data_IF_449442921011
#
_entry.id   IF_449442921011
#
_cell.length_a   1.000
_cell.length_b   1.000
_cell.length_c   1.000
_cell.angle_alpha   90.00
_cell.angle_beta   90.00
_cell.angle_gamma   90.00
#
_symmetry.space_group_name_H-M   'P 1'
#
loop_
_entity.id
_entity.type
_entity.pdbx_description
1 polymer ?
#
# COMPACT_ATOMS: atom_id res chain seq x y z
N UNK A 1 40.76 -44.02 30.55
CA UNK A 1 39.63 -43.62 30.02
C UNK A 1 39.22 -42.43 30.41
N UNK A 2 39.50 -41.22 28.93
CA UNK A 2 39.96 -40.39 28.58
C UNK A 2 38.12 -39.94 28.23
N UNK A 3 37.53 -38.83 28.89
CA UNK A 3 36.80 -37.58 28.68
C UNK A 3 36.49 -36.47 27.60
N UNK A 4 36.36 -37.17 26.69
CA UNK A 4 36.35 -36.26 25.12
C UNK A 4 35.41 -35.46 25.40
N UNK A 5 35.53 -33.94 25.84
CA UNK A 5 34.97 -32.97 25.58
C UNK A 5 34.43 -32.33 24.57
N UNK A 6 33.05 -32.96 23.91
CA UNK A 6 32.82 -32.19 22.81
C UNK A 6 32.49 -30.70 22.67
N UNK A 7 32.96 -29.99 22.22
CA UNK A 7 33.60 -29.12 21.64
C UNK A 7 31.90 -28.29 20.82
N UNK A 8 31.25 -28.16 21.17
CA UNK A 8 29.88 -27.48 20.55
C UNK A 8 30.26 -25.83 19.92
N UNK A 9 30.25 -25.89 18.11
CA UNK A 9 30.65 -24.90 18.10
C UNK A 9 29.88 -23.71 18.45
N UNK A 10 30.47 -22.62 19.03
CA UNK A 10 29.79 -21.51 19.40
C UNK A 10 29.40 -20.46 17.63
N UNK A 11 28.26 -20.36 16.91
CA UNK A 11 27.99 -20.19 16.05
C UNK A 11 27.65 -18.25 16.28
N UNK A 12 28.51 -17.64 15.55
CA UNK A 12 28.54 -16.15 16.01
C UNK A 12 27.02 -15.60 15.96
N UNK A 13 26.59 -14.76 17.30
CA UNK A 13 25.37 -14.60 17.13
C UNK A 13 24.68 -13.04 16.29
N UNK A 14 25.67 -13.05 15.37
CA UNK A 14 25.42 -11.67 14.24
C UNK A 14 24.73 -11.90 13.40
N UNK A 15 24.52 -13.26 12.63
CA UNK A 15 23.51 -13.12 11.29
C UNK A 15 21.89 -13.20 12.03
N UNK A 16 21.44 -13.57 13.13
CA UNK A 16 19.77 -13.42 13.49
C UNK A 16 19.96 -11.64 13.75
N UNK A 17 20.51 -10.94 13.86
CA UNK A 17 20.68 -9.13 13.78
C UNK A 17 20.89 -8.60 13.02
N UNK A 18 21.25 -8.93 11.70
CA UNK A 18 21.81 -8.12 10.60
C UNK A 18 20.31 -8.35 9.83
N UNK A 19 19.86 -9.51 9.81
CA UNK A 19 18.31 -9.88 9.20
C UNK A 19 17.45 -9.36 9.43
N UNK A 20 17.00 -8.47 10.44
CA UNK A 20 16.13 -7.83 11.07
C UNK A 20 16.34 -6.40 10.24
N UNK A 21 16.73 -5.55 10.64
CA UNK A 21 17.25 -4.07 10.04
C UNK A 21 17.30 -4.08 8.51
N UNK A 22 17.60 -4.98 7.57
CA UNK A 22 17.59 -5.46 6.39
C UNK A 22 15.82 -5.15 6.19
N UNK A 23 15.80 -6.44 7.03
CA UNK A 23 13.86 -6.29 6.68
C UNK A 23 13.07 -5.07 6.83
N UNK A 24 13.63 -4.40 8.11
CA UNK A 24 12.66 -3.27 8.04
C UNK A 24 12.99 -2.14 7.46
N UNK A 25 14.37 -1.71 6.93
CA UNK A 25 14.84 -0.91 5.54
C UNK A 25 14.30 -1.22 4.87
N UNK A 26 13.67 -2.89 4.13
CA UNK A 26 13.25 -3.06 2.86
C UNK A 26 11.86 -2.81 2.89
N UNK A 27 11.03 -3.21 3.93
CA UNK A 27 9.67 -2.79 4.52
C UNK A 27 9.28 -1.32 4.02
N UNK A 28 10.47 -0.69 4.36
CA UNK A 28 10.16 0.85 5.02
C UNK A 28 10.47 1.42 2.79
N UNK A 29 11.34 0.50 2.46
CA UNK A 29 11.78 0.99 0.94
C UNK A 29 10.53 0.56 -0.16
N UNK A 30 9.71 -0.31 0.88
CA UNK A 30 8.26 -0.76 0.00
C UNK A 30 6.85 -0.24 -0.35
N UNK A 31 7.25 0.41 1.18
CA UNK A 31 6.10 1.62 1.38
C UNK A 31 6.64 2.67 0.69
N UNK A 32 7.47 3.19 0.51
CA UNK A 32 7.82 4.34 -0.25
C UNK A 32 7.60 4.50 -1.87
N UNK A 33 7.54 3.09 -2.16
CA UNK A 33 7.29 2.83 -3.34
C UNK A 33 5.73 2.74 -3.99
N UNK A 34 5.38 1.67 -3.13
CA UNK A 34 4.04 2.03 -2.90
C UNK A 34 2.96 3.19 -2.84
N UNK A 35 3.01 4.22 -1.87
CA UNK A 35 2.92 5.53 -1.89
C UNK A 35 2.91 6.44 -3.52
N UNK A 36 4.10 6.28 -4.07
CA UNK A 36 4.76 7.51 -4.96
C UNK A 36 3.46 6.54 -6.26
N UNK A 37 3.61 4.91 -6.05
CA UNK A 37 2.52 4.32 -7.36
C UNK A 37 1.43 4.79 -6.83
N UNK A 38 0.59 5.14 -5.74
CA UNK A 38 -0.97 5.76 -5.33
C UNK A 38 -1.02 6.92 -5.61
N UNK A 39 -0.04 8.16 -6.01
CA UNK A 39 0.19 9.18 -6.22
C UNK A 39 0.09 9.73 -7.80
N UNK A 40 0.63 8.55 -8.35
CA UNK A 40 0.58 8.78 -9.96
C UNK A 40 -0.75 7.94 -10.42
N UNK A 41 -0.93 7.22 -10.02
CA UNK A 41 -2.65 6.30 -9.87
C UNK A 41 -3.96 7.51 -10.11
N UNK A 42 -3.39 8.67 -8.78
CA UNK A 42 -4.06 9.25 -8.67
C UNK A 42 -4.21 10.65 -9.46
N UNK A 43 -3.28 10.92 -9.72
CA UNK A 43 -2.97 12.06 -11.04
C UNK A 43 -3.25 11.48 -12.40
N UNK A 44 -2.93 10.63 -12.59
CA UNK A 44 -3.42 9.23 -13.71
C UNK A 44 -5.04 9.69 -14.05
N UNK A 45 -5.82 9.32 -12.97
CA UNK A 45 -7.21 9.12 -12.76
C UNK A 45 -8.07 10.42 -12.79
N UNK A 46 -8.76 10.35 -14.17
CA UNK A 46 -9.76 11.96 -14.47
C UNK A 46 -10.74 11.86 -13.25
N UNK A 47 -10.22 12.11 -11.96
CA UNK A 47 -10.96 12.40 -10.98
C UNK A 47 -11.32 14.05 -11.21
N UNK A 48 -13.00 14.21 -10.46
CA UNK A 48 -13.34 15.44 -10.50
C UNK A 48 -12.42 15.91 -9.26
N UNK A 49 -12.52 17.66 -9.35
CA UNK A 49 -11.74 18.63 -8.30
C UNK A 49 -11.86 18.23 -7.11
N UNK A 50 -12.96 18.47 -6.55
CA UNK A 50 -13.45 17.65 -5.02
C UNK A 50 -13.47 16.00 -4.45
N UNK A 51 -12.96 15.27 -5.55
CA UNK A 51 -12.66 13.59 -5.35
C UNK A 51 -11.06 13.58 -5.10
N UNK A 52 -10.39 14.64 -5.80
CA UNK A 52 -9.00 14.64 -6.08
C UNK A 52 -8.78 15.25 -4.67
N UNK A 53 -9.23 16.61 -4.21
CA UNK A 53 -9.10 16.92 -3.11
C UNK A 53 -8.93 16.24 -1.88
N UNK A 54 -10.22 15.44 -1.61
CA UNK A 54 -10.85 14.21 -0.19
C UNK A 54 -9.11 12.55 -0.86
N UNK A 55 -8.97 12.96 -1.63
CA UNK A 55 -8.26 11.67 -2.08
C UNK A 55 -6.49 11.96 -2.01
N UNK A 56 -6.04 13.12 -1.94
CA UNK A 56 -5.00 13.58 -1.64
C UNK A 56 -4.93 14.13 -0.43
N UNK A 57 -5.96 14.67 0.50
CA UNK A 57 -5.74 14.38 1.79
C UNK A 57 -5.50 13.76 2.87
N UNK A 58 -6.28 11.96 2.31
CA UNK A 58 -5.92 11.13 2.75
C UNK A 58 -4.85 10.42 2.76
N UNK A 59 -4.15 10.06 1.71
CA UNK A 59 -3.10 9.84 1.06
C UNK A 59 -2.12 11.16 1.78
N UNK A 60 -1.89 12.31 1.59
CA UNK A 60 -0.62 12.80 2.94
C UNK A 60 -1.34 12.43 4.39
N UNK A 61 -2.11 11.71 4.52
CA UNK A 61 -2.70 11.21 6.24
C UNK A 61 -1.84 10.05 6.09
N UNK A 62 -2.53 8.98 5.13
CA UNK A 62 -1.14 7.88 4.75
C UNK A 62 -0.07 8.12 4.99
N UNK A 63 0.91 8.75 4.25
CA UNK A 63 2.08 9.25 4.57
C UNK A 63 3.14 9.55 5.55
N UNK A 64 1.84 10.31 6.69
CA UNK A 64 2.39 10.89 7.91
C UNK A 64 2.02 9.25 9.07
N UNK A 65 1.25 8.47 8.66
CA UNK A 65 0.96 7.39 9.45
C UNK A 65 2.23 6.28 9.68
N UNK A 66 2.34 5.77 10.95
CA UNK A 66 3.50 4.38 10.69
C UNK A 66 2.11 3.28 9.68
N UNK A 67 3.32 2.79 9.10
CA UNK A 67 2.67 1.53 7.85
C UNK A 67 2.41 0.17 8.77
N UNK A 68 2.55 0.29 10.29
CA UNK A 68 1.97 -0.64 10.80
C UNK A 68 0.16 -1.28 11.59
N UNK A 69 -0.02 0.06 11.12
CA UNK A 69 -1.33 0.74 11.47
C UNK A 69 -1.98 0.10 10.97
N UNK A 70 -3.44 -0.38 11.65
CA UNK A 70 -4.61 -0.84 10.58
C UNK A 70 -5.00 -0.30 10.05
N UNK A 71 -5.73 0.90 10.66
CA UNK A 71 -6.22 2.32 10.02
C UNK A 71 -5.12 3.16 8.41
N UNK A 72 -4.50 2.00 8.27
CA UNK A 72 -3.46 2.70 7.01
C UNK A 72 -3.69 1.88 5.75
N UNK A 73 -4.55 0.39 6.07
CA UNK A 73 -4.72 -0.22 4.92
C UNK A 73 -5.55 -0.29 4.46
N UNK A 74 -6.67 0.69 5.40
CA UNK A 74 -8.22 1.27 5.58
C UNK A 74 -7.77 2.28 4.39
N UNK A 75 -6.94 3.47 4.34
CA UNK A 75 -7.14 3.98 3.82
C UNK A 75 -6.35 4.31 2.50
N UNK A 76 -5.21 3.14 2.64
CA UNK A 76 -4.72 2.68 1.18
C UNK A 76 -6.04 2.22 0.11
N UNK A 77 -6.74 1.56 0.55
CA UNK A 77 -7.65 0.84 -0.23
C UNK A 77 -8.75 1.32 -0.36
N UNK A 78 -9.36 2.74 0.64
CA UNK A 78 -10.25 3.70 0.18
C UNK A 78 -9.82 4.31 -1.03
N UNK A 79 -8.05 5.08 -1.17
CA UNK A 79 -7.74 6.14 -2.20
C UNK A 79 -7.94 5.00 -3.53
N UNK A 80 -7.32 3.76 -3.65
CA UNK A 80 -7.19 2.96 -4.54
C UNK A 80 -8.96 2.80 -5.07
N UNK A 81 -9.78 2.74 -4.33
CA UNK A 81 -11.37 2.61 -4.93
C UNK A 81 -11.50 3.92 -5.65
N UNK A 82 -10.98 4.84 -5.40
CA UNK A 82 -10.67 6.04 -6.04
C UNK A 82 -10.58 6.27 -7.31
N UNK A 83 -9.19 5.59 -7.57
CA UNK A 83 -8.78 5.74 -8.59
C UNK A 83 -9.24 4.59 -9.62
N UNK A 84 -9.93 3.63 -9.60
CA UNK A 84 -10.65 2.62 -10.29
C UNK A 84 -11.84 2.68 -10.60
N UNK A 85 -12.08 3.86 -10.02
CA UNK A 85 -13.96 4.17 -10.32
C UNK A 85 -14.01 4.53 -11.57
N UNK A 86 -14.29 4.29 -12.62
CA UNK A 86 -14.82 5.11 -14.22
C UNK A 86 -14.79 6.37 -14.43
N UNK A 87 -14.27 7.13 -13.30
CA UNK A 87 -14.77 8.65 -14.07
C UNK A 87 -14.87 9.32 -15.14
N UNK A 88 -16.00 9.93 -15.36
CA UNK A 88 -16.28 9.99 -16.41
C UNK A 88 -16.79 9.13 -17.72
N UNK A 89 -16.78 7.94 -17.25
CA UNK A 89 -17.23 7.01 -18.43
C UNK A 89 -19.07 6.67 -17.78
N UNK A 90 -20.30 6.75 -18.79
CA UNK A 90 -21.50 6.66 -18.73
C UNK A 90 -21.15 5.47 -19.38
N UNK A 91 -22.56 4.69 -19.12
CA UNK A 91 -22.89 3.43 -20.35
C UNK A 91 -24.01 4.61 -21.27
N UNK A 92 -23.53 3.91 -22.16
CA UNK A 92 -24.71 4.69 -23.13
C UNK A 92 -26.52 4.20 -22.65
N UNK A 93 -26.86 5.02 -22.54
CA UNK A 93 -28.24 4.97 -22.17
C UNK A 93 -29.39 4.94 -22.78
N UNK A 94 -30.10 3.94 -23.71
CA UNK A 94 -30.80 4.15 -24.58
C UNK A 94 -31.99 4.18 -23.87
N UNK A 95 -32.46 5.85 -24.45
CA UNK A 95 -33.79 5.78 -24.00
C UNK A 95 -34.70 5.28 -24.27
N UNK A 96 -35.43 4.52 -24.82
CA UNK A 96 -36.48 4.05 -25.28
C UNK A 96 -37.87 3.80 -24.81
N UNK A 97 -38.94 4.51 -24.32
CA UNK A 97 -40.35 4.75 -23.50
C UNK A 97 -40.93 3.84 -24.18
N UNK A 98 -40.66 3.26 -25.54
CA UNK A 98 -41.77 1.80 -25.80
C UNK A 98 -41.04 0.83 -25.27
N UNK A 99 -39.48 -0.12 -25.40
CA UNK A 99 -39.17 -0.76 -24.47
C UNK A 99 -39.52 -0.82 -22.94
N UNK A 100 -39.88 0.31 -22.59
CA UNK A 100 -40.05 0.63 -21.19
C UNK A 100 -41.21 0.07 -20.68
N UNK A 101 -42.11 -0.50 -21.45
CA UNK A 101 -43.40 -0.77 -20.59
C UNK A 101 -43.86 -2.16 -20.12
#
# INVERSE_FOLDING_TARGET
MTVVRLRIPSQPMSNRQDNWISLARKKQEELGDDLEELQNKLDNSQLPTHAYNVASKELQRLQRMSALSPEAGIIRSYVELFTELPWGKASPETLDVVKAR
#
